data_IF_204085447093
#
_entry.id   IF_204085447093
#
_cell.length_a   1.000
_cell.length_b   1.000
_cell.length_c   1.000
_cell.angle_alpha   90.00
_cell.angle_beta   90.00
_cell.angle_gamma   90.00
#
_symmetry.space_group_name_H-M   'P 1'
#
loop_
_entity.id
_entity.type
_entity.pdbx_description
1 polymer ?
2 non-polymer ?
3 non-polymer ?
4 non-polymer ?
5 water ?
#
# COMPACT_ATOMS: atom_id res chain seq x y z
N UNK A 2 -13.73 -26.55 -17.08
CA UNK A 2 -13.21 -25.57 -16.08
C UNK A 2 -13.59 -25.97 -14.65
N UNK A 3 -12.63 -26.50 -13.89
CA UNK A 3 -12.80 -26.67 -12.45
C UNK A 3 -12.63 -25.28 -11.80
N UNK A 4 -12.22 -24.32 -12.63
CA UNK A 4 -11.99 -22.92 -12.27
C UNK A 4 -13.13 -22.30 -11.37
N UNK A 5 -12.73 -21.59 -10.30
CA UNK A 5 -13.77 -20.91 -9.51
C UNK A 5 -13.05 -19.87 -8.60
N UNK A 6 -13.71 -18.73 -8.40
CA UNK A 6 -13.20 -17.67 -7.48
C UNK A 6 -14.26 -17.45 -6.47
N UNK A 7 -13.87 -17.42 -5.22
CA UNK A 7 -14.83 -17.03 -4.21
C UNK A 7 -14.19 -15.94 -3.37
N UNK A 8 -14.87 -14.78 -3.26
CA UNK A 8 -14.30 -13.70 -2.42
C UNK A 8 -15.08 -13.65 -1.12
N UNK A 9 -14.35 -13.57 -0.02
CA UNK A 9 -14.92 -13.48 1.31
C UNK A 9 -14.86 -12.07 1.92
N UNK A 10 -15.99 -11.44 2.34
CA UNK A 10 -15.86 -10.19 3.07
C UNK A 10 -17.21 -9.89 3.77
N UNK A 11 -17.12 -8.90 4.65
CA UNK A 11 -18.35 -8.38 5.21
C UNK A 11 -19.24 -7.77 4.11
N UNK A 12 -20.46 -7.31 4.57
CA UNK A 12 -21.42 -6.68 3.65
C UNK A 12 -21.01 -5.23 3.53
N UNK A 13 -19.98 -4.98 2.75
CA UNK A 13 -19.32 -3.71 2.82
C UNK A 13 -18.44 -3.66 1.62
N UNK A 14 -18.16 -2.42 1.14
CA UNK A 14 -17.30 -2.25 -0.03
C UNK A 14 -15.86 -2.27 0.51
N UNK A 15 -15.45 -1.18 1.17
CA UNK A 15 -14.20 -1.16 2.02
C UNK A 15 -13.05 -1.76 1.19
N UNK A 16 -12.28 -2.61 1.83
CA UNK A 16 -11.00 -3.14 1.20
C UNK A 16 -11.32 -4.11 0.07
N UNK A 17 -12.53 -4.74 0.07
CA UNK A 17 -12.81 -5.80 -0.92
C UNK A 17 -13.13 -5.18 -2.33
N UNK A 18 -13.70 -3.94 -2.33
CA UNK A 18 -14.29 -3.44 -3.59
C UNK A 18 -13.34 -3.41 -4.80
N UNK A 19 -12.06 -3.01 -4.62
CA UNK A 19 -11.20 -2.99 -5.79
C UNK A 19 -11.08 -4.39 -6.41
N UNK A 20 -11.12 -5.44 -5.58
CA UNK A 20 -11.04 -6.80 -6.15
C UNK A 20 -12.32 -7.12 -6.95
N UNK A 21 -13.48 -6.73 -6.37
CA UNK A 21 -14.79 -6.91 -7.10
C UNK A 21 -14.76 -6.17 -8.36
N UNK A 22 -14.26 -4.94 -8.32
CA UNK A 22 -14.28 -4.19 -9.66
C UNK A 22 -13.32 -4.78 -10.70
N UNK A 23 -12.17 -5.26 -10.19
CA UNK A 23 -11.20 -5.82 -11.12
C UNK A 23 -11.76 -7.10 -11.78
N UNK A 24 -12.35 -7.98 -10.97
CA UNK A 24 -12.93 -9.25 -11.54
C UNK A 24 -14.07 -8.92 -12.48
N UNK A 25 -14.86 -7.91 -12.11
CA UNK A 25 -15.99 -7.47 -13.00
C UNK A 25 -15.44 -7.00 -14.33
N UNK A 26 -14.47 -6.10 -14.29
CA UNK A 26 -13.92 -5.52 -15.53
C UNK A 26 -13.26 -6.60 -16.38
N UNK A 27 -12.64 -7.58 -15.73
CA UNK A 27 -11.97 -8.67 -16.46
C UNK A 27 -12.98 -9.66 -17.00
N UNK A 28 -14.26 -9.53 -16.63
CA UNK A 28 -15.23 -10.48 -17.09
C UNK A 28 -15.14 -11.83 -16.42
N UNK A 29 -14.59 -11.89 -15.22
CA UNK A 29 -14.42 -13.15 -14.45
C UNK A 29 -15.55 -13.30 -13.48
N UNK A 30 -16.31 -14.38 -13.63
CA UNK A 30 -17.42 -14.60 -12.76
C UNK A 30 -16.83 -15.10 -11.43
N UNK A 31 -17.45 -14.66 -10.35
CA UNK A 31 -16.96 -15.07 -9.03
C UNK A 31 -18.12 -15.10 -8.08
N UNK A 32 -17.96 -15.86 -6.98
CA UNK A 32 -18.91 -15.97 -5.96
C UNK A 32 -18.55 -14.83 -4.99
N UNK A 33 -19.44 -13.84 -4.84
CA UNK A 33 -19.17 -12.70 -3.98
C UNK A 33 -19.82 -12.94 -2.63
N UNK A 34 -19.07 -13.58 -1.71
CA UNK A 34 -19.66 -14.07 -0.46
C UNK A 34 -19.55 -12.92 0.55
N UNK A 35 -20.67 -12.27 0.85
CA UNK A 35 -20.65 -11.16 1.86
C UNK A 35 -21.42 -11.62 3.07
N UNK A 36 -20.75 -11.89 4.16
CA UNK A 36 -21.44 -12.41 5.35
C UNK A 36 -21.81 -11.35 6.34
N UNK A 37 -22.77 -11.64 7.27
CA UNK A 37 -23.22 -10.64 8.22
C UNK A 37 -22.28 -10.58 9.43
N UNK A 38 -22.37 -9.49 10.20
CA UNK A 38 -21.59 -9.36 11.46
C UNK A 38 -21.87 -10.53 12.42
N UNK A 39 -23.11 -11.05 12.44
CA UNK A 39 -23.48 -12.10 13.41
C UNK A 39 -22.81 -13.43 13.01
N UNK A 40 -22.56 -13.61 11.72
CA UNK A 40 -21.95 -14.84 11.23
C UNK A 40 -20.43 -14.79 11.44
N UNK A 41 -19.85 -13.60 11.49
CA UNK A 41 -18.38 -13.51 11.49
C UNK A 41 -17.70 -14.33 12.57
N UNK A 42 -18.20 -14.30 13.83
CA UNK A 42 -17.39 -15.01 14.87
C UNK A 42 -17.29 -16.50 14.59
N UNK A 43 -18.21 -17.11 13.83
CA UNK A 43 -18.01 -18.55 13.58
C UNK A 43 -17.28 -18.82 12.25
N UNK A 44 -17.05 -17.75 11.48
CA UNK A 44 -16.27 -17.90 10.21
C UNK A 44 -14.80 -17.59 10.55
N UNK A 45 -14.59 -16.50 11.26
CA UNK A 45 -13.24 -16.05 11.64
C UNK A 45 -12.20 -17.16 12.02
N UNK A 46 -12.61 -18.11 12.91
CA UNK A 46 -11.51 -19.05 13.39
C UNK A 46 -11.17 -20.08 12.32
N UNK A 47 -11.83 -20.06 11.16
CA UNK A 47 -11.53 -20.99 10.08
C UNK A 47 -10.65 -20.38 8.99
N UNK A 48 -10.44 -19.03 9.00
CA UNK A 48 -9.70 -18.43 7.86
C UNK A 48 -8.28 -18.18 8.22
N UNK A 49 -7.34 -18.33 7.23
CA UNK A 49 -5.96 -18.00 7.60
C UNK A 49 -5.77 -16.57 8.03
N UNK A 50 -5.22 -16.37 9.21
CA UNK A 50 -5.00 -15.00 9.72
C UNK A 50 -6.22 -14.39 10.44
N UNK A 51 -7.36 -15.07 10.37
CA UNK A 51 -8.55 -14.55 11.09
C UNK A 51 -9.05 -13.18 10.53
N UNK A 52 -8.84 -12.89 9.23
CA UNK A 52 -9.16 -11.59 8.67
C UNK A 52 -9.58 -11.75 7.20
N UNK A 53 -10.34 -10.79 6.71
CA UNK A 53 -10.76 -10.72 5.30
C UNK A 53 -10.39 -9.30 4.71
N UNK A 54 -10.42 -9.15 3.41
CA UNK A 54 -10.87 -10.08 2.34
C UNK A 54 -9.93 -11.30 2.23
N UNK A 55 -10.49 -12.39 1.68
CA UNK A 55 -9.73 -13.58 1.33
C UNK A 55 -10.35 -13.93 -0.07
N UNK A 56 -9.44 -14.29 -0.99
CA UNK A 56 -9.93 -14.77 -2.27
C UNK A 56 -9.44 -16.25 -2.42
N UNK A 57 -10.43 -17.14 -2.59
CA UNK A 57 -10.12 -18.59 -2.79
C UNK A 57 -10.22 -18.80 -4.29
N UNK A 58 -9.13 -19.27 -4.85
CA UNK A 58 -9.05 -19.52 -6.27
C UNK A 58 -8.90 -21.04 -6.45
N UNK A 59 -9.86 -21.64 -7.17
CA UNK A 59 -9.75 -23.08 -7.53
C UNK A 59 -9.23 -23.12 -8.98
N UNK A 60 -8.03 -23.60 -9.17
CA UNK A 60 -7.47 -23.44 -10.50
C UNK A 60 -7.93 -24.52 -11.46
N UNK A 61 -7.34 -24.53 -12.69
CA UNK A 61 -7.80 -25.54 -13.64
C UNK A 61 -7.48 -26.98 -13.15
N UNK A 62 -6.48 -27.15 -12.27
CA UNK A 62 -6.15 -28.49 -11.74
C UNK A 62 -7.13 -28.90 -10.65
N UNK A 63 -8.11 -28.04 -10.32
CA UNK A 63 -9.05 -28.43 -9.30
C UNK A 63 -8.46 -28.11 -7.90
N UNK A 64 -7.29 -27.47 -7.84
CA UNK A 64 -6.69 -27.24 -6.53
C UNK A 64 -6.97 -25.81 -6.02
N UNK A 65 -7.05 -25.72 -4.68
CA UNK A 65 -7.57 -24.45 -4.05
C UNK A 65 -6.40 -23.75 -3.49
N UNK A 66 -6.24 -22.45 -3.79
CA UNK A 66 -5.27 -21.63 -3.20
C UNK A 66 -5.99 -20.43 -2.56
N UNK A 67 -5.59 -20.10 -1.35
CA UNK A 67 -6.37 -19.06 -0.61
C UNK A 67 -5.44 -17.84 -0.48
N UNK A 68 -5.86 -16.69 -0.93
CA UNK A 68 -5.00 -15.48 -1.00
C UNK A 68 -5.54 -14.38 -0.01
N UNK A 69 -4.62 -13.76 0.75
CA UNK A 69 -4.86 -12.74 1.77
C UNK A 69 -4.38 -11.38 1.26
N UNK A 70 -4.79 -10.32 1.98
CA UNK A 70 -4.28 -8.91 1.83
C UNK A 70 -4.87 -8.31 0.57
N UNK A 71 -5.90 -7.44 0.71
CA UNK A 71 -6.70 -7.01 -0.43
C UNK A 71 -5.89 -6.49 -1.58
N UNK A 72 -4.94 -5.59 -1.37
CA UNK A 72 -4.32 -4.99 -2.60
C UNK A 72 -3.11 -5.88 -3.08
N UNK A 73 -2.68 -6.92 -2.32
CA UNK A 73 -1.76 -7.99 -2.87
C UNK A 73 -2.62 -8.86 -3.85
N UNK A 74 -3.80 -9.32 -3.37
CA UNK A 74 -4.74 -10.05 -4.23
C UNK A 74 -5.05 -9.24 -5.51
N UNK A 75 -5.40 -7.96 -5.34
CA UNK A 75 -5.75 -7.12 -6.52
C UNK A 75 -4.56 -6.95 -7.45
N UNK A 76 -3.35 -6.71 -6.93
CA UNK A 76 -2.19 -6.59 -7.86
C UNK A 76 -1.90 -7.88 -8.59
N UNK A 77 -2.04 -9.04 -7.88
CA UNK A 77 -1.69 -10.35 -8.55
C UNK A 77 -2.71 -10.57 -9.69
N UNK A 78 -4.01 -10.32 -9.39
CA UNK A 78 -5.05 -10.47 -10.45
C UNK A 78 -4.76 -9.47 -11.53
N UNK A 79 -4.51 -8.22 -11.16
CA UNK A 79 -4.31 -7.19 -12.17
C UNK A 79 -3.17 -7.55 -13.11
N UNK A 80 -2.11 -8.06 -12.55
CA UNK A 80 -0.98 -8.45 -13.43
C UNK A 80 -1.46 -9.56 -14.43
N UNK A 81 -2.19 -10.54 -13.92
CA UNK A 81 -2.71 -11.66 -14.72
C UNK A 81 -3.58 -11.13 -15.82
N UNK A 82 -4.32 -10.04 -15.55
CA UNK A 82 -5.29 -9.52 -16.51
C UNK A 82 -4.69 -8.36 -17.34
N UNK A 83 -3.38 -8.17 -17.24
CA UNK A 83 -2.63 -7.11 -17.96
C UNK A 83 -3.21 -5.69 -17.64
N UNK A 84 -3.53 -5.47 -16.37
CA UNK A 84 -4.10 -4.20 -15.85
C UNK A 84 -3.13 -3.61 -14.80
N UNK A 85 -1.85 -3.92 -14.93
CA UNK A 85 -0.84 -3.43 -13.92
C UNK A 85 0.23 -2.61 -14.65
N UNK A 86 -0.08 -2.27 -15.92
CA UNK A 86 0.80 -1.45 -16.71
C UNK A 86 1.56 -2.30 -17.74
N UNK A 87 1.86 -1.69 -18.88
CA UNK A 87 2.61 -2.39 -19.94
C UNK A 87 4.03 -1.96 -20.05
N UNK A 88 4.46 -0.95 -19.31
CA UNK A 88 5.85 -0.51 -19.29
C UNK A 88 6.19 -0.24 -17.82
N UNK A 89 7.49 -0.14 -17.49
CA UNK A 89 7.85 0.23 -16.12
C UNK A 89 7.24 1.61 -15.76
N UNK A 90 7.24 2.52 -16.70
CA UNK A 90 6.65 3.84 -16.46
C UNK A 90 5.18 3.74 -16.04
N UNK A 91 4.42 2.93 -16.78
CA UNK A 91 2.99 2.76 -16.46
C UNK A 91 2.79 2.14 -15.09
N UNK A 92 3.65 1.16 -14.81
CA UNK A 92 3.65 0.49 -13.51
C UNK A 92 3.90 1.53 -12.41
N UNK A 93 4.88 2.42 -12.63
CA UNK A 93 5.12 3.42 -11.58
C UNK A 93 3.87 4.36 -11.44
N UNK A 94 3.28 4.81 -12.55
CA UNK A 94 2.12 5.69 -12.43
C UNK A 94 0.99 5.04 -11.62
N UNK A 95 0.79 3.74 -11.87
CA UNK A 95 -0.29 3.01 -11.13
C UNK A 95 0.10 3.01 -9.68
N UNK A 96 1.34 2.57 -9.42
CA UNK A 96 1.75 2.55 -8.01
C UNK A 96 1.66 3.92 -7.30
N UNK A 97 2.03 4.97 -8.03
CA UNK A 97 2.01 6.32 -7.41
C UNK A 97 0.57 6.64 -6.99
N UNK A 98 -0.39 6.42 -7.90
CA UNK A 98 -1.82 6.71 -7.51
C UNK A 98 -2.33 5.79 -6.45
N UNK A 99 -1.88 4.55 -6.43
CA UNK A 99 -2.42 3.69 -5.38
C UNK A 99 -1.84 4.16 -3.98
N UNK A 100 -0.51 4.53 -3.95
CA UNK A 100 0.05 5.03 -2.66
C UNK A 100 -0.72 6.25 -2.14
N UNK A 101 -0.99 7.17 -3.09
CA UNK A 101 -1.62 8.44 -2.68
C UNK A 101 -3.05 8.05 -2.25
N UNK A 102 -3.76 7.19 -3.03
CA UNK A 102 -5.17 6.86 -2.65
C UNK A 102 -5.16 6.06 -1.28
N UNK A 103 -4.10 5.27 -0.99
CA UNK A 103 -4.10 4.56 0.34
C UNK A 103 -4.18 5.58 1.49
N UNK A 104 -3.42 6.67 1.33
CA UNK A 104 -3.49 7.74 2.30
C UNK A 104 -4.88 8.36 2.37
N UNK A 105 -5.42 8.63 1.22
CA UNK A 105 -6.76 9.28 1.23
C UNK A 105 -7.81 8.30 1.84
N UNK A 106 -7.73 7.01 1.47
CA UNK A 106 -8.68 6.01 1.98
C UNK A 106 -8.64 6.06 3.55
N UNK A 107 -7.45 6.05 4.14
CA UNK A 107 -7.37 6.07 5.58
C UNK A 107 -8.08 7.28 6.18
N UNK A 108 -7.94 8.43 5.53
CA UNK A 108 -8.55 9.65 6.08
C UNK A 108 -10.07 9.50 6.05
N UNK A 109 -10.60 9.05 4.89
CA UNK A 109 -12.07 9.00 4.86
C UNK A 109 -12.63 7.86 5.68
N UNK A 110 -11.93 6.74 5.76
CA UNK A 110 -12.36 5.70 6.67
C UNK A 110 -12.40 6.14 8.12
N UNK A 111 -11.44 6.97 8.52
CA UNK A 111 -11.42 7.52 9.89
C UNK A 111 -12.67 8.40 10.05
N UNK A 112 -13.05 9.16 9.04
CA UNK A 112 -14.30 9.96 9.22
C UNK A 112 -15.48 9.03 9.37
N UNK A 113 -15.59 8.04 8.49
CA UNK A 113 -16.70 7.09 8.52
C UNK A 113 -16.81 6.46 9.89
N UNK A 114 -15.67 6.18 10.55
CA UNK A 114 -15.69 5.49 11.86
C UNK A 114 -15.89 6.43 13.04
N UNK A 115 -16.02 7.72 12.74
CA UNK A 115 -16.06 8.68 13.82
C UNK A 115 -17.54 8.77 14.26
N UNK A 116 -17.80 8.72 15.58
CA UNK A 116 -19.16 8.93 16.15
C UNK A 116 -19.86 10.16 15.59
N UNK A 117 -21.18 10.05 15.49
CA UNK A 117 -22.04 10.90 14.64
C UNK A 117 -21.96 12.45 14.54
N UNK A 118 -21.70 13.22 15.61
CA UNK A 118 -21.39 12.83 16.96
C UNK A 118 -20.31 13.87 16.97
N UNK A 119 -19.18 13.51 16.35
CA UNK A 119 -17.92 14.23 16.35
C UNK A 119 -17.32 14.25 14.92
N UNK A 120 -18.14 13.75 14.02
CA UNK A 120 -17.81 13.60 12.60
C UNK A 120 -17.62 14.96 12.01
N UNK A 121 -18.50 15.92 12.38
CA UNK A 121 -18.50 17.17 11.60
C UNK A 121 -17.16 17.93 11.80
N UNK A 122 -16.61 17.86 13.02
CA UNK A 122 -15.31 18.43 13.29
C UNK A 122 -14.23 17.75 12.42
N UNK A 123 -14.27 16.41 12.32
CA UNK A 123 -13.20 15.72 11.53
C UNK A 123 -13.35 16.04 10.02
N UNK A 124 -14.59 16.27 9.58
CA UNK A 124 -14.82 16.63 8.17
C UNK A 124 -14.26 18.02 7.87
N UNK A 125 -14.46 18.93 8.81
CA UNK A 125 -14.00 20.29 8.58
C UNK A 125 -12.48 20.27 8.56
N UNK A 126 -11.86 19.50 9.45
CA UNK A 126 -10.38 19.38 9.48
C UNK A 126 -9.88 18.81 8.15
N UNK A 127 -10.52 17.72 7.68
CA UNK A 127 -10.17 17.17 6.38
C UNK A 127 -10.21 18.18 5.25
N UNK A 128 -11.34 18.93 5.16
CA UNK A 128 -11.51 19.93 4.08
C UNK A 128 -10.48 21.01 4.11
N UNK A 129 -9.96 21.32 5.32
CA UNK A 129 -9.00 22.44 5.42
C UNK A 129 -7.58 22.01 5.40
N UNK A 130 -7.34 20.69 5.64
CA UNK A 130 -5.98 20.18 5.79
C UNK A 130 -5.48 19.02 4.92
N UNK A 131 -5.59 17.70 5.36
CA UNK A 131 -5.07 16.65 4.57
C UNK A 131 -5.90 16.39 3.31
N UNK A 132 -7.20 16.75 3.35
CA UNK A 132 -8.02 16.67 2.08
C UNK A 132 -7.41 17.35 0.84
N UNK A 133 -7.22 18.70 0.90
CA UNK A 133 -6.64 19.40 -0.17
C UNK A 133 -5.28 18.88 -0.46
N UNK A 134 -4.50 18.54 0.59
CA UNK A 134 -3.15 18.17 0.23
C UNK A 134 -3.17 16.83 -0.53
N UNK A 135 -3.97 15.87 -0.07
CA UNK A 135 -3.94 14.57 -0.78
C UNK A 135 -4.63 14.65 -2.11
N UNK A 136 -5.77 15.34 -2.11
CA UNK A 136 -6.51 15.46 -3.37
C UNK A 136 -5.74 16.26 -4.46
N UNK A 137 -4.93 17.25 -4.03
CA UNK A 137 -4.08 17.96 -5.02
C UNK A 137 -3.10 16.99 -5.61
N UNK A 138 -2.48 16.13 -4.79
CA UNK A 138 -1.53 15.15 -5.36
C UNK A 138 -2.26 14.29 -6.36
N UNK A 139 -3.41 13.71 -5.92
CA UNK A 139 -4.08 12.80 -6.78
C UNK A 139 -4.48 13.52 -8.09
N UNK A 140 -5.01 14.74 -7.97
CA UNK A 140 -5.36 15.50 -9.19
C UNK A 140 -4.20 15.74 -10.13
N UNK A 141 -3.03 16.14 -9.56
CA UNK A 141 -1.82 16.36 -10.37
C UNK A 141 -1.35 15.09 -11.03
N UNK A 142 -1.44 13.95 -10.28
CA UNK A 142 -1.05 12.67 -10.88
C UNK A 142 -1.91 12.36 -12.10
N UNK A 143 -3.19 12.42 -11.89
CA UNK A 143 -4.14 12.07 -13.01
C UNK A 143 -3.97 13.07 -14.20
N UNK A 144 -3.72 14.34 -13.87
CA UNK A 144 -3.58 15.34 -14.95
C UNK A 144 -2.35 14.99 -15.79
N UNK A 145 -1.26 14.62 -15.11
CA UNK A 145 -0.01 14.30 -15.78
C UNK A 145 -0.21 13.19 -16.76
N UNK A 146 -1.20 12.31 -16.55
CA UNK A 146 -1.34 11.22 -17.50
C UNK A 146 -2.56 11.45 -18.41
N UNK A 147 -3.18 12.67 -18.40
CA UNK A 147 -4.20 13.02 -19.45
C UNK A 147 -5.62 13.06 -18.99
N UNK A 148 -5.87 12.79 -17.71
CA UNK A 148 -7.18 13.07 -17.12
C UNK A 148 -8.21 11.91 -17.18
N UNK A 149 -7.99 10.94 -18.08
CA UNK A 149 -8.98 9.85 -18.28
C UNK A 149 -8.52 8.52 -17.63
N UNK A 150 -7.19 8.31 -17.71
CA UNK A 150 -6.57 7.09 -17.15
C UNK A 150 -5.30 7.40 -16.45
N UNK A 151 -5.06 6.68 -15.34
CA UNK A 151 -3.86 6.84 -14.56
C UNK A 151 -2.60 6.48 -15.37
N UNK A 152 -2.80 5.48 -16.25
CA UNK A 152 -1.65 4.93 -17.04
C UNK A 152 -2.15 4.30 -18.29
N UNK A 153 -1.38 4.49 -19.36
CA UNK A 153 -1.78 3.90 -20.68
C UNK A 153 -3.10 4.49 -21.10
N UNK A 154 -3.82 3.84 -21.99
CA UNK A 154 -5.06 4.57 -22.30
C UNK A 154 -6.17 3.61 -22.14
N UNK A 155 -6.02 2.73 -21.15
CA UNK A 155 -7.02 1.72 -20.88
C UNK A 155 -7.17 1.56 -19.34
N UNK A 156 -8.26 0.97 -18.91
CA UNK A 156 -8.49 0.80 -17.50
C UNK A 156 -7.42 -0.13 -16.90
N UNK A 157 -6.92 0.30 -15.74
CA UNK A 157 -5.91 -0.43 -14.93
C UNK A 157 -6.37 -0.53 -13.49
N UNK A 158 -5.68 -1.32 -12.67
CA UNK A 158 -5.98 -1.25 -11.23
C UNK A 158 -5.83 0.15 -10.67
N UNK A 159 -4.92 0.95 -11.19
CA UNK A 159 -4.76 2.35 -10.65
C UNK A 159 -6.04 3.10 -10.82
N UNK A 160 -6.65 2.98 -11.99
CA UNK A 160 -7.94 3.63 -12.18
C UNK A 160 -8.98 3.13 -11.26
N UNK A 161 -9.03 1.77 -11.06
CA UNK A 161 -10.14 1.24 -10.28
C UNK A 161 -9.99 1.64 -8.79
N UNK A 162 -8.77 1.60 -8.33
CA UNK A 162 -8.55 1.97 -6.90
C UNK A 162 -8.77 3.52 -6.72
N UNK A 163 -8.39 4.32 -7.71
CA UNK A 163 -8.76 5.78 -7.68
C UNK A 163 -10.28 5.90 -7.63
N UNK A 164 -10.96 5.14 -8.47
CA UNK A 164 -12.39 5.28 -8.55
C UNK A 164 -13.04 4.97 -7.18
N UNK A 165 -12.68 3.84 -6.53
CA UNK A 165 -13.31 3.46 -5.31
C UNK A 165 -12.96 4.44 -4.18
N UNK A 166 -11.77 4.99 -4.23
CA UNK A 166 -11.36 5.95 -3.15
C UNK A 166 -12.17 7.26 -3.38
N UNK A 167 -12.30 7.72 -4.65
CA UNK A 167 -13.11 8.98 -4.92
C UNK A 167 -14.57 8.72 -4.50
N UNK A 168 -15.12 7.50 -4.69
CA UNK A 168 -16.49 7.21 -4.22
C UNK A 168 -16.58 7.49 -2.73
N UNK A 169 -15.54 7.04 -1.99
CA UNK A 169 -15.54 7.25 -0.52
C UNK A 169 -15.49 8.73 -0.20
N UNK A 170 -14.67 9.52 -0.93
CA UNK A 170 -14.64 10.98 -0.61
C UNK A 170 -16.03 11.56 -0.89
N UNK A 171 -16.60 11.16 -2.03
CA UNK A 171 -17.94 11.74 -2.41
C UNK A 171 -18.99 11.44 -1.41
N UNK A 172 -18.99 10.23 -0.91
CA UNK A 172 -19.97 9.85 0.17
C UNK A 172 -19.69 10.35 1.53
N UNK A 173 -18.43 10.47 1.93
CA UNK A 173 -18.15 10.95 3.29
C UNK A 173 -17.96 12.44 3.47
N UNK A 174 -17.59 13.18 2.45
CA UNK A 174 -17.35 14.63 2.50
C UNK A 174 -18.20 15.21 1.35
N UNK A 175 -19.53 15.18 1.45
CA UNK A 175 -20.40 15.47 0.27
C UNK A 175 -20.14 16.87 -0.35
N UNK A 176 -20.14 16.94 -1.67
CA UNK A 176 -19.90 18.20 -2.34
C UNK A 176 -18.46 18.66 -2.50
N UNK A 177 -17.60 18.13 -1.61
CA UNK A 177 -16.22 18.65 -1.63
C UNK A 177 -15.44 18.35 -2.86
N UNK A 178 -15.44 17.06 -3.30
CA UNK A 178 -14.78 16.78 -4.58
C UNK A 178 -15.37 17.53 -5.77
N UNK A 179 -16.69 17.66 -5.75
CA UNK A 179 -17.42 18.21 -6.90
C UNK A 179 -17.05 19.70 -7.04
N UNK A 180 -16.92 20.37 -5.89
CA UNK A 180 -16.61 21.80 -5.91
C UNK A 180 -15.11 22.08 -6.05
N UNK A 181 -14.29 21.44 -5.20
CA UNK A 181 -12.83 21.73 -5.18
C UNK A 181 -11.94 21.02 -6.21
N UNK A 182 -12.36 19.81 -6.69
CA UNK A 182 -11.41 19.05 -7.61
C UNK A 182 -12.23 18.56 -8.77
N UNK A 183 -12.73 19.57 -9.55
CA UNK A 183 -13.66 19.09 -10.61
C UNK A 183 -13.06 18.01 -11.56
N UNK A 184 -11.75 18.04 -11.88
CA UNK A 184 -11.21 17.03 -12.79
C UNK A 184 -11.33 15.59 -12.21
N UNK A 185 -11.20 15.48 -10.87
CA UNK A 185 -11.34 14.15 -10.25
C UNK A 185 -12.81 13.76 -10.31
N UNK A 186 -13.75 14.71 -10.05
CA UNK A 186 -15.15 14.36 -10.21
C UNK A 186 -15.47 13.93 -11.66
N UNK A 187 -14.87 14.59 -12.63
CA UNK A 187 -15.10 14.27 -14.07
C UNK A 187 -14.58 12.83 -14.30
N UNK A 188 -13.45 12.52 -13.60
CA UNK A 188 -12.88 11.14 -13.80
C UNK A 188 -13.86 10.09 -13.26
N UNK A 189 -14.42 10.39 -12.08
CA UNK A 189 -15.33 9.48 -11.41
C UNK A 189 -16.58 9.29 -12.37
N UNK A 190 -17.04 10.38 -13.02
CA UNK A 190 -18.22 10.24 -13.97
C UNK A 190 -17.81 9.44 -15.21
N UNK A 191 -16.61 9.63 -15.68
CA UNK A 191 -16.17 9.14 -16.99
C UNK A 191 -15.77 7.67 -16.93
N UNK A 192 -15.18 7.27 -15.81
CA UNK A 192 -14.47 5.98 -15.85
C UNK A 192 -15.39 4.81 -16.27
N UNK A 193 -16.61 4.74 -15.73
CA UNK A 193 -17.52 3.61 -16.03
C UNK A 193 -17.86 3.56 -17.52
N UNK A 194 -17.83 4.69 -18.20
CA UNK A 194 -18.01 4.65 -19.65
C UNK A 194 -16.80 3.92 -20.37
N UNK A 195 -15.73 3.60 -19.63
CA UNK A 195 -14.51 2.90 -20.15
C UNK A 195 -14.47 1.32 -19.88
N UNK A 196 -15.61 0.87 -19.29
CA UNK A 196 -15.84 -0.54 -18.92
C UNK A 196 -17.40 -0.66 -18.83
N UNK A 197 -18.13 -1.14 -19.85
CA UNK A 197 -19.61 -1.24 -19.68
C UNK A 197 -20.02 -2.30 -18.65
N UNK A 198 -19.15 -3.29 -18.41
CA UNK A 198 -19.35 -4.25 -17.33
C UNK A 198 -19.33 -3.47 -15.99
N UNK A 199 -18.43 -2.49 -15.87
CA UNK A 199 -18.36 -1.69 -14.66
C UNK A 199 -19.68 -0.96 -14.44
N UNK A 200 -20.16 -0.33 -15.49
CA UNK A 200 -21.31 0.53 -15.29
C UNK A 200 -22.51 -0.29 -14.85
N UNK A 201 -22.76 -1.44 -15.55
CA UNK A 201 -23.88 -2.30 -15.17
C UNK A 201 -23.72 -2.78 -13.74
N UNK A 202 -22.49 -3.20 -13.36
CA UNK A 202 -22.27 -3.66 -11.98
C UNK A 202 -22.60 -2.60 -10.93
N UNK A 203 -22.17 -1.36 -11.19
CA UNK A 203 -22.34 -0.29 -10.17
C UNK A 203 -23.83 -0.02 -10.07
N UNK A 204 -24.53 -0.08 -11.22
CA UNK A 204 -25.99 0.11 -11.24
C UNK A 204 -26.70 -0.83 -10.26
N UNK A 205 -26.27 -2.09 -10.25
CA UNK A 205 -26.98 -3.18 -9.55
C UNK A 205 -26.43 -3.56 -8.18
N UNK A 206 -25.31 -2.96 -7.81
CA UNK A 206 -24.61 -3.31 -6.59
C UNK A 206 -25.50 -2.90 -5.36
N UNK A 207 -25.49 -3.71 -4.33
CA UNK A 207 -26.16 -3.40 -3.03
C UNK A 207 -25.60 -2.10 -2.43
N UNK A 208 -26.38 -1.38 -1.63
CA UNK A 208 -25.86 -0.22 -0.96
C UNK A 208 -25.29 -0.63 0.36
N UNK A 209 -24.12 -0.07 0.67
CA UNK A 209 -23.54 -0.39 1.95
C UNK A 209 -23.06 0.89 2.60
N UNK A 210 -22.81 0.83 3.93
CA UNK A 210 -22.47 2.17 4.49
C UNK A 210 -21.01 2.67 4.13
N UNK A 211 -20.14 1.78 3.66
CA UNK A 211 -18.77 2.16 3.22
C UNK A 211 -18.28 0.87 2.48
N UNK B 2 27.11 10.86 -17.70
CA UNK B 2 27.78 12.20 -17.59
C UNK B 2 26.92 13.14 -16.72
N UNK B 3 25.70 13.45 -17.11
CA UNK B 3 24.89 14.21 -16.15
C UNK B 3 24.07 13.30 -15.19
N UNK B 4 24.28 12.00 -15.26
CA UNK B 4 23.44 11.06 -14.54
C UNK B 4 23.51 11.24 -13.04
N UNK B 5 22.35 11.26 -12.35
CA UNK B 5 22.44 11.53 -10.91
C UNK B 5 21.13 11.04 -10.25
N UNK B 6 21.21 10.57 -8.98
CA UNK B 6 19.97 10.27 -8.27
C UNK B 6 20.05 11.16 -7.03
N UNK B 7 18.94 11.85 -6.71
CA UNK B 7 18.92 12.62 -5.49
C UNK B 7 17.59 12.26 -4.75
N UNK B 8 17.73 11.78 -3.51
CA UNK B 8 16.51 11.46 -2.72
C UNK B 8 16.36 12.57 -1.70
N UNK B 9 15.15 13.13 -1.60
CA UNK B 9 14.87 14.16 -0.63
C UNK B 9 14.01 13.55 0.54
N UNK B 10 14.39 13.84 1.79
CA UNK B 10 13.48 13.53 2.86
C UNK B 10 14.00 14.21 4.14
N UNK B 11 13.18 14.15 5.17
CA UNK B 11 13.65 14.53 6.53
C UNK B 11 14.77 13.64 6.98
N UNK B 12 15.39 14.03 8.11
CA UNK B 12 16.47 13.30 8.71
C UNK B 12 15.88 12.23 9.67
N UNK B 13 15.14 11.31 9.03
CA UNK B 13 14.44 10.20 9.68
C UNK B 13 14.51 9.03 8.72
N UNK B 14 14.33 7.82 9.28
CA UNK B 14 14.13 6.67 8.40
C UNK B 14 12.75 6.71 7.76
N UNK B 15 11.72 6.63 8.58
CA UNK B 15 10.36 6.95 8.11
C UNK B 15 10.06 6.27 6.78
N UNK B 16 9.51 7.03 5.82
CA UNK B 16 9.08 6.48 4.56
C UNK B 16 10.20 6.36 3.52
N UNK B 17 11.33 7.04 3.79
CA UNK B 17 12.47 6.96 2.84
C UNK B 17 13.30 5.73 3.01
N UNK B 18 13.34 5.12 4.22
CA UNK B 18 14.29 4.06 4.47
C UNK B 18 14.28 2.92 3.48
N UNK B 19 13.10 2.42 3.02
CA UNK B 19 13.19 1.28 2.09
C UNK B 19 13.86 1.62 0.76
N UNK B 20 13.73 2.91 0.33
CA UNK B 20 14.38 3.38 -0.88
C UNK B 20 15.88 3.39 -0.67
N UNK B 21 16.29 3.96 0.47
CA UNK B 21 17.75 3.98 0.79
C UNK B 21 18.34 2.59 0.88
N UNK B 22 17.59 1.66 1.48
CA UNK B 22 18.11 0.26 1.52
C UNK B 22 18.15 -0.38 0.15
N UNK B 23 17.16 -0.15 -0.69
CA UNK B 23 17.20 -0.74 -2.02
C UNK B 23 18.42 -0.25 -2.78
N UNK B 24 18.61 1.07 -2.75
CA UNK B 24 19.70 1.60 -3.56
C UNK B 24 21.03 1.08 -3.00
N UNK B 25 21.09 0.98 -1.67
CA UNK B 25 22.31 0.42 -0.99
C UNK B 25 22.59 -1.03 -1.48
N UNK B 26 21.55 -1.88 -1.41
CA UNK B 26 21.63 -3.30 -1.85
C UNK B 26 22.12 -3.39 -3.31
N UNK B 27 21.58 -2.54 -4.16
CA UNK B 27 21.88 -2.55 -5.56
C UNK B 27 23.25 -1.92 -5.91
N UNK B 28 23.83 -1.27 -4.93
CA UNK B 28 25.13 -0.56 -5.14
C UNK B 28 24.97 0.70 -5.99
N UNK B 29 23.82 1.34 -5.99
CA UNK B 29 23.65 2.49 -6.81
C UNK B 29 24.07 3.72 -5.96
N UNK B 30 24.97 4.57 -6.48
CA UNK B 30 25.45 5.70 -5.64
C UNK B 30 24.46 6.85 -5.82
N UNK B 31 24.03 7.45 -4.73
CA UNK B 31 23.04 8.52 -4.87
C UNK B 31 23.22 9.56 -3.79
N UNK B 32 22.65 10.72 -4.06
CA UNK B 32 22.72 11.78 -3.11
C UNK B 32 21.50 11.64 -2.15
N UNK B 33 21.80 11.46 -0.86
CA UNK B 33 20.74 11.19 0.14
C UNK B 33 20.55 12.48 0.92
N UNK B 34 19.70 13.34 0.43
CA UNK B 34 19.53 14.68 1.02
C UNK B 34 18.54 14.61 2.17
N UNK B 35 19.09 14.71 3.38
CA UNK B 35 18.25 14.58 4.60
C UNK B 35 18.18 15.97 5.20
N UNK B 36 17.14 16.72 4.86
CA UNK B 36 17.14 18.15 5.30
C UNK B 36 16.63 18.18 6.76
N UNK B 37 16.98 19.26 7.42
CA UNK B 37 16.57 19.47 8.82
C UNK B 37 15.18 20.13 8.78
N UNK B 38 14.47 19.98 9.89
CA UNK B 38 13.09 20.39 9.94
C UNK B 38 12.93 21.90 9.69
N UNK B 39 13.94 22.70 10.14
CA UNK B 39 13.81 24.14 9.92
C UNK B 39 13.88 24.53 8.47
N UNK B 40 14.37 23.63 7.58
CA UNK B 40 14.40 23.93 6.13
C UNK B 40 13.10 23.62 5.45
N UNK B 41 12.27 22.75 6.06
CA UNK B 41 11.09 22.30 5.28
C UNK B 41 10.15 23.39 4.73
N UNK B 42 9.80 24.34 5.61
CA UNK B 42 8.87 25.34 5.08
C UNK B 42 9.39 26.10 3.86
N UNK B 43 10.72 26.26 3.77
CA UNK B 43 11.34 26.83 2.58
C UNK B 43 11.33 25.90 1.40
N UNK B 44 11.60 24.60 1.65
CA UNK B 44 11.72 23.60 0.54
C UNK B 44 10.32 23.25 -0.07
N UNK B 45 9.32 23.09 0.84
CA UNK B 45 8.01 22.55 0.51
C UNK B 45 7.38 23.09 -0.76
N UNK B 46 7.28 24.44 -0.90
CA UNK B 46 6.63 25.03 -2.12
C UNK B 46 7.40 24.81 -3.45
N UNK B 47 8.63 24.36 -3.36
CA UNK B 47 9.44 24.14 -4.53
C UNK B 47 9.32 22.73 -4.99
N UNK B 48 8.78 21.84 -4.15
CA UNK B 48 8.78 20.39 -4.58
C UNK B 48 7.40 20.04 -5.09
N UNK B 49 7.32 19.28 -6.20
CA UNK B 49 6.05 18.91 -6.76
C UNK B 49 5.28 18.08 -5.76
N UNK B 50 4.07 18.51 -5.48
CA UNK B 50 3.21 17.80 -4.55
C UNK B 50 3.36 18.25 -3.09
N UNK B 51 4.43 19.00 -2.77
CA UNK B 51 4.69 19.52 -1.41
C UNK B 51 4.86 18.46 -0.37
N UNK B 52 5.34 17.25 -0.80
CA UNK B 52 5.56 16.16 0.18
C UNK B 52 6.84 15.37 -0.23
N UNK B 53 7.41 14.72 0.75
CA UNK B 53 8.52 13.82 0.47
C UNK B 53 8.18 12.42 1.04
N UNK B 54 8.96 11.39 0.65
CA UNK B 54 10.19 11.40 -0.13
C UNK B 54 9.89 11.78 -1.61
N UNK B 55 10.97 12.25 -2.28
CA UNK B 55 10.94 12.60 -3.72
C UNK B 55 12.29 12.07 -4.22
N UNK B 56 12.25 11.37 -5.33
CA UNK B 56 13.50 10.89 -5.92
C UNK B 56 13.64 11.61 -7.24
N UNK B 57 14.70 12.43 -7.34
CA UNK B 57 15.03 13.11 -8.60
C UNK B 57 16.06 12.28 -9.41
N UNK B 58 15.72 11.93 -10.64
CA UNK B 58 16.60 11.09 -11.43
C UNK B 58 16.94 11.90 -12.67
N UNK B 59 18.25 12.12 -12.80
CA UNK B 59 18.73 12.87 -14.01
C UNK B 59 19.41 11.87 -14.91
N UNK B 60 19.04 11.85 -16.19
CA UNK B 60 19.72 10.97 -17.15
C UNK B 60 20.99 11.62 -17.70
N UNK B 61 21.80 10.87 -18.47
CA UNK B 61 23.11 11.43 -18.99
C UNK B 61 22.93 12.72 -19.77
N UNK B 62 21.90 12.71 -20.61
CA UNK B 62 21.31 13.87 -21.28
C UNK B 62 21.12 15.11 -20.40
N UNK B 63 20.78 14.88 -19.12
CA UNK B 63 20.45 15.96 -18.19
C UNK B 63 18.95 16.19 -18.08
N UNK B 64 18.14 15.30 -18.68
CA UNK B 64 16.70 15.46 -18.45
C UNK B 64 16.33 14.95 -17.03
N UNK B 65 15.51 15.72 -16.34
CA UNK B 65 15.21 15.38 -14.90
C UNK B 65 13.78 14.81 -14.85
N UNK B 66 13.60 13.68 -14.18
CA UNK B 66 12.27 13.14 -13.85
C UNK B 66 12.21 13.11 -12.32
N UNK B 67 11.08 13.58 -11.81
CA UNK B 67 10.89 13.73 -10.34
C UNK B 67 9.83 12.72 -9.86
N UNK B 68 10.26 11.72 -9.11
CA UNK B 68 9.38 10.63 -8.73
C UNK B 68 8.82 10.79 -7.32
N UNK B 69 7.47 10.77 -7.21
CA UNK B 69 6.82 10.88 -5.89
C UNK B 69 6.36 9.47 -5.36
N UNK B 70 6.06 9.43 -4.02
CA UNK B 70 5.32 8.32 -3.34
C UNK B 70 6.25 7.14 -3.01
N UNK B 71 6.67 7.08 -1.73
CA UNK B 71 7.81 6.28 -1.42
C UNK B 71 7.73 4.84 -1.92
N UNK B 72 6.59 4.16 -1.65
CA UNK B 72 6.64 2.72 -1.98
C UNK B 72 6.30 2.53 -3.51
N UNK B 73 5.90 3.62 -4.29
CA UNK B 73 5.91 3.53 -5.75
C UNK B 73 7.35 3.60 -6.30
N UNK B 74 8.05 4.61 -5.79
CA UNK B 74 9.52 4.71 -6.05
C UNK B 74 10.15 3.39 -5.75
N UNK B 75 10.00 2.87 -4.51
CA UNK B 75 10.65 1.61 -4.12
C UNK B 75 10.26 0.46 -5.10
N UNK B 76 8.98 0.36 -5.45
CA UNK B 76 8.59 -0.78 -6.30
C UNK B 76 9.21 -0.60 -7.68
N UNK B 77 9.28 0.67 -8.16
CA UNK B 77 9.82 0.85 -9.53
C UNK B 77 11.30 0.45 -9.49
N UNK B 78 12.03 0.95 -8.51
CA UNK B 78 13.52 0.57 -8.39
C UNK B 78 13.65 -0.97 -8.23
N UNK B 79 12.82 -1.53 -7.34
CA UNK B 79 12.89 -2.97 -7.01
C UNK B 79 12.69 -3.78 -8.36
N UNK B 80 11.70 -3.41 -9.14
CA UNK B 80 11.48 -4.12 -10.42
C UNK B 80 12.74 -3.97 -11.25
N UNK B 81 13.27 -2.76 -11.38
CA UNK B 81 14.53 -2.60 -12.16
C UNK B 81 15.71 -3.47 -11.68
N UNK B 82 15.83 -3.63 -10.37
CA UNK B 82 16.88 -4.42 -9.74
C UNK B 82 16.53 -5.91 -9.57
N UNK B 83 15.41 -6.35 -10.11
CA UNK B 83 14.98 -7.75 -10.01
C UNK B 83 14.84 -8.16 -8.50
N UNK B 84 14.21 -7.22 -7.77
CA UNK B 84 13.94 -7.45 -6.34
C UNK B 84 12.47 -7.39 -6.01
N UNK B 85 11.61 -7.58 -7.01
CA UNK B 85 10.14 -7.58 -6.79
C UNK B 85 9.60 -8.99 -7.13
N UNK B 86 10.48 -10.00 -7.06
CA UNK B 86 10.08 -11.38 -7.16
C UNK B 86 10.34 -11.93 -8.61
N UNK B 87 10.56 -13.26 -8.68
CA UNK B 87 10.95 -13.83 -10.02
C UNK B 87 9.84 -14.60 -10.67
N UNK B 88 8.74 -14.77 -9.95
CA UNK B 88 7.54 -15.40 -10.44
C UNK B 88 6.31 -14.61 -9.89
N UNK B 89 5.14 -14.90 -10.43
CA UNK B 89 3.93 -14.22 -9.97
C UNK B 89 3.70 -14.60 -8.51
N UNK B 90 4.02 -15.86 -8.12
CA UNK B 90 3.77 -16.22 -6.78
C UNK B 90 4.69 -15.38 -5.88
N UNK B 91 5.97 -15.20 -6.23
CA UNK B 91 6.85 -14.44 -5.32
C UNK B 91 6.37 -12.97 -5.31
N UNK B 92 5.86 -12.46 -6.46
CA UNK B 92 5.36 -11.08 -6.46
C UNK B 92 4.21 -10.97 -5.43
N UNK B 93 3.26 -11.93 -5.45
CA UNK B 93 2.17 -11.91 -4.44
C UNK B 93 2.77 -12.01 -3.00
N UNK B 94 3.72 -12.89 -2.76
CA UNK B 94 4.29 -12.96 -1.41
C UNK B 94 4.80 -11.58 -0.97
N UNK B 95 5.52 -10.93 -1.86
CA UNK B 95 6.05 -9.59 -1.60
C UNK B 95 4.94 -8.61 -1.31
N UNK B 96 3.97 -8.52 -2.22
CA UNK B 96 2.86 -7.56 -1.94
C UNK B 96 2.02 -7.89 -0.71
N UNK B 97 1.90 -9.19 -0.35
CA UNK B 97 1.16 -9.54 0.90
C UNK B 97 1.94 -8.97 2.11
N UNK B 98 3.28 -9.21 2.19
CA UNK B 98 4.08 -8.67 3.34
C UNK B 98 4.05 -7.16 3.31
N UNK B 99 4.06 -6.53 2.14
CA UNK B 99 4.12 -5.06 2.19
C UNK B 99 2.73 -4.58 2.75
N UNK B 100 1.62 -5.09 2.16
CA UNK B 100 0.30 -4.71 2.71
C UNK B 100 0.16 -4.89 4.22
N UNK B 101 0.60 -6.05 4.69
CA UNK B 101 0.53 -6.33 6.14
C UNK B 101 1.45 -5.32 6.88
N UNK B 102 2.68 -5.10 6.39
CA UNK B 102 3.56 -4.17 7.03
C UNK B 102 3.06 -2.70 7.01
N UNK B 103 2.30 -2.34 5.96
CA UNK B 103 1.81 -0.93 5.88
C UNK B 103 0.91 -0.73 7.11
N UNK B 104 0.11 -1.76 7.40
CA UNK B 104 -0.85 -1.64 8.50
C UNK B 104 -0.06 -1.53 9.78
N UNK B 105 0.95 -2.36 9.90
CA UNK B 105 1.80 -2.35 11.09
C UNK B 105 2.57 -1.02 11.21
N UNK B 106 3.14 -0.52 10.16
CA UNK B 106 3.83 0.81 10.14
C UNK B 106 2.85 1.91 10.70
N UNK B 107 1.61 1.97 10.14
CA UNK B 107 0.66 2.94 10.73
C UNK B 107 0.55 2.82 12.26
N UNK B 108 0.42 1.58 12.78
CA UNK B 108 0.20 1.46 14.27
C UNK B 108 1.42 1.98 14.96
N UNK B 109 2.63 1.58 14.55
CA UNK B 109 3.78 1.97 15.35
C UNK B 109 4.11 3.49 15.14
N UNK B 110 3.88 4.00 13.93
CA UNK B 110 4.13 5.45 13.69
C UNK B 110 3.14 6.25 14.61
N UNK B 111 1.93 5.73 14.80
CA UNK B 111 1.02 6.40 15.73
C UNK B 111 1.55 6.41 17.15
N UNK B 112 2.15 5.34 17.59
CA UNK B 112 2.77 5.32 18.95
C UNK B 112 3.86 6.40 18.95
N UNK B 113 4.73 6.40 17.95
CA UNK B 113 5.81 7.35 17.92
C UNK B 113 5.25 8.81 18.04
N UNK B 114 4.16 9.13 17.30
CA UNK B 114 3.55 10.50 17.36
C UNK B 114 2.84 10.82 18.66
N UNK B 115 2.64 9.81 19.51
CA UNK B 115 1.82 10.03 20.69
C UNK B 115 2.78 10.70 21.76
N UNK B 116 2.33 11.82 22.40
CA UNK B 116 3.17 12.48 23.38
C UNK B 116 3.44 11.59 24.60
N UNK B 117 4.60 11.75 25.21
CA UNK B 117 5.03 11.00 26.34
C UNK B 117 3.91 11.17 27.35
N UNK B 118 3.51 10.13 28.02
CA UNK B 118 2.42 10.42 28.95
C UNK B 118 1.17 9.74 28.43
N UNK B 119 1.01 9.73 27.10
CA UNK B 119 -0.10 9.00 26.53
C UNK B 119 0.46 7.75 25.83
N UNK B 120 1.77 7.65 25.68
CA UNK B 120 2.36 6.46 24.95
C UNK B 120 2.03 5.16 25.68
N UNK B 121 2.12 5.13 27.02
CA UNK B 121 1.99 3.85 27.70
C UNK B 121 0.64 3.23 27.36
N UNK B 122 -0.42 4.01 27.42
CA UNK B 122 -1.68 3.46 27.13
C UNK B 122 -1.76 3.00 25.68
N UNK B 123 -1.13 3.75 24.76
CA UNK B 123 -1.27 3.41 23.34
C UNK B 123 -0.51 2.06 23.08
N UNK B 124 0.64 1.86 23.78
CA UNK B 124 1.41 0.65 23.60
C UNK B 124 0.63 -0.55 24.20
N UNK B 125 0.00 -0.36 25.37
CA UNK B 125 -0.83 -1.42 25.95
C UNK B 125 -1.97 -1.83 24.99
N UNK B 126 -2.73 -0.86 24.47
CA UNK B 126 -3.72 -1.02 23.37
C UNK B 126 -3.19 -1.87 22.20
N UNK B 127 -2.00 -1.46 21.73
CA UNK B 127 -1.37 -2.17 20.52
C UNK B 127 -1.12 -3.63 20.90
N UNK B 128 -0.56 -3.87 22.10
CA UNK B 128 -0.29 -5.27 22.48
C UNK B 128 -1.53 -6.08 22.71
N UNK B 129 -2.63 -5.46 23.12
CA UNK B 129 -3.82 -6.24 23.43
C UNK B 129 -4.70 -6.49 22.21
N UNK B 130 -4.47 -5.73 21.13
CA UNK B 130 -5.43 -5.72 20.03
C UNK B 130 -4.75 -5.93 18.68
N UNK B 131 -4.51 -4.86 17.96
CA UNK B 131 -4.04 -4.96 16.55
C UNK B 131 -2.61 -5.50 16.45
N UNK B 132 -1.81 -5.35 17.49
CA UNK B 132 -0.40 -5.83 17.43
C UNK B 132 -0.36 -7.36 17.21
N UNK B 133 -0.92 -8.14 18.13
CA UNK B 133 -0.99 -9.64 17.91
C UNK B 133 -1.61 -10.01 16.56
N UNK B 134 -2.66 -9.31 16.17
CA UNK B 134 -3.38 -9.64 14.92
C UNK B 134 -2.43 -9.46 13.76
N UNK B 135 -1.87 -8.26 13.67
CA UNK B 135 -0.96 -7.99 12.52
C UNK B 135 0.35 -8.84 12.56
N UNK B 136 0.98 -8.95 13.72
CA UNK B 136 2.22 -9.66 13.74
C UNK B 136 1.95 -11.17 13.52
N UNK B 137 0.76 -11.67 13.92
CA UNK B 137 0.53 -13.09 13.55
C UNK B 137 0.46 -13.24 11.99
N UNK B 138 -0.15 -12.31 11.31
CA UNK B 138 -0.27 -12.37 9.84
C UNK B 138 1.18 -12.34 9.29
N UNK B 139 2.02 -11.34 9.73
CA UNK B 139 3.40 -11.23 9.22
C UNK B 139 4.17 -12.53 9.54
N UNK B 140 4.00 -13.04 10.78
CA UNK B 140 4.63 -14.32 11.16
C UNK B 140 4.28 -15.46 10.22
N UNK B 141 3.00 -15.60 9.94
CA UNK B 141 2.55 -16.75 9.15
C UNK B 141 2.98 -16.48 7.70
N UNK B 142 2.99 -15.20 7.26
CA UNK B 142 3.45 -15.01 5.87
C UNK B 142 4.93 -15.39 5.73
N UNK B 143 5.77 -14.97 6.68
CA UNK B 143 7.19 -15.26 6.53
C UNK B 143 7.44 -16.80 6.73
N UNK B 144 6.62 -17.41 7.55
CA UNK B 144 6.68 -18.90 7.85
C UNK B 144 6.47 -19.61 6.54
N UNK B 145 5.45 -19.13 5.83
CA UNK B 145 5.02 -19.76 4.57
C UNK B 145 6.13 -19.70 3.53
N UNK B 146 7.10 -18.77 3.70
CA UNK B 146 8.11 -18.72 2.61
C UNK B 146 9.40 -19.27 3.15
N UNK B 147 9.33 -19.91 4.32
CA UNK B 147 10.49 -20.64 4.82
C UNK B 147 11.26 -20.00 5.97
N UNK B 148 10.88 -18.77 6.35
CA UNK B 148 11.48 -18.13 7.51
C UNK B 148 12.74 -17.30 7.33
N UNK B 149 13.45 -17.40 6.18
CA UNK B 149 14.67 -16.62 5.88
C UNK B 149 14.35 -15.42 5.03
N UNK B 150 13.47 -15.68 4.01
CA UNK B 150 13.18 -14.63 3.05
C UNK B 150 11.71 -14.60 2.81
N UNK B 151 11.21 -13.40 2.55
CA UNK B 151 9.78 -13.27 2.17
C UNK B 151 9.42 -13.94 0.85
N UNK B 152 10.39 -13.97 -0.05
CA UNK B 152 10.07 -14.57 -1.36
C UNK B 152 11.38 -15.11 -1.90
N UNK B 153 11.38 -16.36 -2.36
CA UNK B 153 12.65 -16.77 -3.06
C UNK B 153 13.78 -17.02 -2.06
N UNK B 154 15.02 -16.89 -2.58
CA UNK B 154 16.15 -17.21 -1.68
C UNK B 154 17.20 -16.11 -1.64
N UNK B 155 16.75 -14.88 -1.98
CA UNK B 155 17.61 -13.74 -1.82
C UNK B 155 16.78 -12.48 -1.42
N UNK B 156 17.49 -11.43 -1.11
CA UNK B 156 16.83 -10.23 -0.63
C UNK B 156 15.95 -9.59 -1.69
N UNK B 157 14.72 -9.25 -1.28
CA UNK B 157 13.79 -8.48 -2.12
C UNK B 157 13.23 -7.24 -1.32
N UNK B 158 12.48 -6.43 -2.04
CA UNK B 158 11.77 -5.26 -1.38
C UNK B 158 10.86 -5.80 -0.30
N UNK B 159 10.32 -7.02 -0.43
CA UNK B 159 9.50 -7.57 0.65
C UNK B 159 10.36 -7.74 1.87
N UNK B 160 11.58 -8.25 1.76
CA UNK B 160 12.38 -8.47 2.99
C UNK B 160 12.81 -7.10 3.54
N UNK B 161 13.16 -6.12 2.66
CA UNK B 161 13.68 -4.83 3.16
C UNK B 161 12.54 -4.10 3.90
N UNK B 162 11.33 -4.15 3.40
CA UNK B 162 10.24 -3.43 4.08
C UNK B 162 9.79 -4.12 5.31
N UNK B 163 9.84 -5.47 5.30
CA UNK B 163 9.62 -6.16 6.55
C UNK B 163 10.64 -5.81 7.61
N UNK B 164 11.89 -5.73 7.13
CA UNK B 164 13.04 -5.39 8.02
C UNK B 164 12.84 -4.00 8.67
N UNK B 165 12.55 -3.02 7.86
CA UNK B 165 12.36 -1.60 8.35
C UNK B 165 11.16 -1.50 9.32
N UNK B 166 10.09 -2.24 9.00
CA UNK B 166 8.86 -2.18 9.85
C UNK B 166 9.16 -2.88 11.21
N UNK B 167 9.88 -4.03 11.18
CA UNK B 167 10.19 -4.71 12.44
C UNK B 167 11.09 -3.81 13.26
N UNK B 168 12.02 -3.07 12.67
CA UNK B 168 12.82 -2.20 13.47
C UNK B 168 11.93 -1.20 14.23
N UNK B 169 10.93 -0.66 13.51
CA UNK B 169 10.00 0.33 14.18
C UNK B 169 9.27 -0.37 15.32
N UNK B 170 8.83 -1.65 15.10
CA UNK B 170 8.15 -2.37 16.24
C UNK B 170 9.10 -2.50 17.45
N UNK B 171 10.36 -2.88 17.17
CA UNK B 171 11.28 -3.14 18.32
C UNK B 171 11.56 -1.84 19.02
N UNK B 172 11.66 -0.72 18.29
CA UNK B 172 11.92 0.60 18.89
C UNK B 172 10.72 1.17 19.66
N UNK B 173 9.54 0.98 19.15
CA UNK B 173 8.39 1.69 19.74
C UNK B 173 7.61 0.81 20.72
N UNK B 174 7.75 -0.53 20.63
CA UNK B 174 7.02 -1.45 21.53
C UNK B 174 8.10 -2.40 22.10
N UNK B 175 8.91 -1.89 22.98
CA UNK B 175 10.13 -2.56 23.49
C UNK B 175 9.78 -3.92 24.04
N UNK B 176 10.52 -4.92 23.55
CA UNK B 176 10.42 -6.28 24.09
C UNK B 176 9.41 -7.18 23.44
N UNK B 177 8.42 -6.57 22.75
CA UNK B 177 7.22 -7.31 22.43
C UNK B 177 7.53 -8.30 21.27
N UNK B 178 8.28 -7.82 20.29
CA UNK B 178 8.62 -8.70 19.14
C UNK B 178 9.53 -9.85 19.65
N UNK B 179 10.48 -9.48 20.48
CA UNK B 179 11.53 -10.42 20.94
C UNK B 179 10.87 -11.53 21.76
N UNK B 180 9.89 -11.15 22.57
CA UNK B 180 9.24 -12.10 23.48
C UNK B 180 8.14 -12.93 22.79
N UNK B 181 7.30 -12.28 21.95
CA UNK B 181 6.09 -12.87 21.46
C UNK B 181 6.23 -13.39 20.04
N UNK B 182 7.20 -12.83 19.29
CA UNK B 182 7.44 -13.20 17.90
C UNK B 182 8.86 -13.47 17.60
N UNK B 183 9.49 -14.45 18.31
CA UNK B 183 10.95 -14.58 18.17
C UNK B 183 11.42 -14.98 16.76
N UNK B 184 10.57 -15.63 15.95
CA UNK B 184 10.95 -15.90 14.54
C UNK B 184 11.06 -14.64 13.73
N UNK B 185 10.26 -13.63 14.11
CA UNK B 185 10.46 -12.36 13.39
C UNK B 185 11.68 -11.66 13.89
N UNK B 186 11.93 -11.76 15.21
CA UNK B 186 13.13 -11.17 15.74
C UNK B 186 14.33 -11.78 15.08
N UNK B 187 14.31 -13.13 14.93
CA UNK B 187 15.43 -13.85 14.27
C UNK B 187 15.64 -13.32 12.84
N UNK B 188 14.52 -13.08 12.14
CA UNK B 188 14.61 -12.55 10.77
C UNK B 188 15.33 -11.18 10.79
N UNK B 189 14.96 -10.32 11.76
CA UNK B 189 15.59 -9.03 11.85
C UNK B 189 17.13 -9.16 12.10
N UNK B 190 17.50 -10.18 12.86
CA UNK B 190 18.95 -10.46 13.16
C UNK B 190 19.65 -10.99 11.95
N UNK B 191 18.99 -11.86 11.22
CA UNK B 191 19.60 -12.64 10.12
C UNK B 191 19.74 -11.87 8.80
N UNK B 192 18.78 -10.98 8.52
CA UNK B 192 18.69 -10.50 7.14
C UNK B 192 19.96 -9.78 6.70
N UNK B 193 20.52 -8.92 7.57
CA UNK B 193 21.66 -8.14 7.05
C UNK B 193 22.84 -9.09 6.81
N UNK B 194 22.97 -10.13 7.63
CA UNK B 194 24.11 -11.04 7.48
C UNK B 194 24.07 -11.70 6.12
N UNK B 195 23.01 -11.45 5.38
CA UNK B 195 22.92 -11.87 3.99
C UNK B 195 23.64 -10.87 3.10
N UNK B 196 23.13 -9.61 3.00
CA UNK B 196 23.78 -8.64 2.15
C UNK B 196 24.86 -7.82 2.88
N UNK B 197 26.09 -7.96 2.39
CA UNK B 197 27.22 -7.30 3.06
C UNK B 197 27.15 -5.78 2.92
N UNK B 198 26.69 -5.29 1.78
CA UNK B 198 26.43 -3.86 1.59
C UNK B 198 25.42 -3.35 2.64
N UNK B 199 24.42 -4.16 2.96
CA UNK B 199 23.40 -3.72 3.89
C UNK B 199 23.92 -3.71 5.31
N UNK B 200 24.61 -4.78 5.67
CA UNK B 200 25.21 -4.83 6.99
C UNK B 200 26.12 -3.61 7.26
N UNK B 201 26.97 -3.30 6.29
CA UNK B 201 27.91 -2.17 6.44
C UNK B 201 27.19 -0.80 6.56
N UNK B 202 26.22 -0.56 5.66
CA UNK B 202 25.40 0.64 5.75
C UNK B 202 24.74 0.78 7.14
N UNK B 203 24.11 -0.29 7.60
CA UNK B 203 23.42 -0.24 8.88
C UNK B 203 24.36 0.08 10.06
N UNK B 204 25.58 -0.42 10.00
CA UNK B 204 26.55 -0.17 11.05
C UNK B 204 26.93 1.28 11.09
N UNK B 205 27.09 1.91 9.93
CA UNK B 205 27.61 3.29 9.91
C UNK B 205 26.50 4.36 10.03
N UNK B 206 25.22 3.96 9.90
CA UNK B 206 24.14 4.95 9.76
C UNK B 206 23.92 5.67 11.09
N UNK B 207 23.73 6.99 11.04
CA UNK B 207 23.36 7.74 12.27
C UNK B 207 22.00 7.30 12.81
N UNK B 208 21.92 7.24 14.11
CA UNK B 208 20.69 6.86 14.78
C UNK B 208 19.66 8.00 14.56
N UNK B 209 18.36 7.67 14.35
CA UNK B 209 17.32 8.70 14.19
C UNK B 209 16.15 8.20 15.07
N UNK B 210 15.27 9.08 15.51
CA UNK B 210 14.17 8.76 16.41
C UNK B 210 13.12 7.79 15.80
N UNK B 211 12.98 7.85 14.47
CA UNK B 211 12.00 7.03 13.70
C UNK B 211 12.49 7.06 12.26
#
# INVERSE_FOLDING_TARGET
MDKQHFKLWYFQFRGRAEPIRLLLTCAGVKFEDYQFTMDQWPTIKPTLPGGRVPLLDVTGPDGKLRRYQESMAIARLLARQFKMMGETDEEYYLIERIIGECEDLYREVYTIFRTPQGEKEAKIKEFKENNGPTLLKLVSESLESSGGKHVAGNRITLGDLFLFTTLTHVMETVPGFLEQKFPKLHEFHKSLPTSCSRLSEYLKKRAKTPF
MDKQHFKLWYFQFRGRAEPIRLLLTCAGVKFEDYQFTMDQWPTIKPTLPGGRVPLLDVTGPDGKLRRYQESMAIARLLARQFKMMGETDEEYYLIERIIGECEDLYREVYTIFRTPQGEKEAKIKEFKENNGPTLLKLVSESLESSGGKHVAGNRITLGDLFLFTTLTHVMETVPGFLEQKFPKLHEFHKSLPTSCSRLSEYLKKRAKTPF
#
